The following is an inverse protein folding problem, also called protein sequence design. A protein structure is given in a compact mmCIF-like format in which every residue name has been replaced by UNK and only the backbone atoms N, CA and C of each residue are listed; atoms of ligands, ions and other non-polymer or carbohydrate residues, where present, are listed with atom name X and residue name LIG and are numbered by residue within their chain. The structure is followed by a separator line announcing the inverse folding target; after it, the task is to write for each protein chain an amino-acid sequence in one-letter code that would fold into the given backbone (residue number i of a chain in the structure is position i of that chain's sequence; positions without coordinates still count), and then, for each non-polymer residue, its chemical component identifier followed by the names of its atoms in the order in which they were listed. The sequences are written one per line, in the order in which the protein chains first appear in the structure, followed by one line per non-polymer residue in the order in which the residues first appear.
data_IF_343775234109
#
_entry.id   IF_343775234109
#
_cell.length_a   1.000
_cell.length_b   1.000
_cell.length_c   1.000
_cell.angle_alpha   90.00
_cell.angle_beta   90.00
_cell.angle_gamma   90.00
#
_symmetry.space_group_name_H-M   'P 1'
#
loop_
_entity.id
_entity.type
_entity.pdbx_description
1 polymer ?
#
# COMPACT_ATOMS: atom_id res chain seq x y z
N UNK A 1 -5.32 12.15 15.95
CA UNK A 1 -6.22 11.52 15.01
C UNK A 1 -5.42 10.15 14.46
N UNK A 2 -5.97 9.33 14.28
CA UNK A 2 -5.32 8.13 13.11
C UNK A 2 -4.93 8.25 12.05
N UNK A 3 -3.97 7.83 11.70
CA UNK A 3 -3.09 8.46 10.49
C UNK A 3 -3.02 6.87 9.87
N UNK A 4 -3.29 6.66 8.64
CA UNK A 4 -3.10 5.20 8.01
C UNK A 4 -2.10 5.73 7.01
N UNK A 5 -0.73 4.99 6.53
CA UNK A 5 0.40 5.30 5.61
C UNK A 5 0.00 4.46 4.77
N UNK A 6 -0.05 5.46 2.98
CA UNK A 6 -0.10 4.68 1.79
C UNK A 6 1.15 5.26 1.32
N UNK A 7 1.78 4.14 0.68
CA UNK A 7 2.99 3.79 0.53
C UNK A 7 3.30 3.43 -0.60
N UNK A 8 3.57 4.32 -2.06
CA UNK A 8 3.69 3.70 -3.28
C UNK A 8 4.53 4.07 -3.75
N UNK A 9 5.15 2.75 -4.81
CA UNK A 9 6.77 2.68 -5.07
C UNK A 9 6.96 3.33 -6.94
N UNK A 10 8.16 2.67 -7.29
CA UNK A 10 8.33 3.19 -8.25
C UNK A 10 7.42 3.30 -9.81
N UNK A 11 7.34 4.39 -10.17
CA UNK A 11 6.15 4.65 -11.33
C UNK A 11 5.05 4.66 -11.12
N UNK A 12 4.36 4.30 -9.63
CA UNK A 12 2.98 5.07 -9.54
C UNK A 12 2.57 6.36 -9.80
N UNK A 13 4.28 6.97 -9.74
CA UNK A 13 3.61 9.16 -10.05
C UNK A 13 2.94 8.91 -11.27
N UNK A 14 3.54 8.41 -12.66
CA UNK A 14 3.15 8.79 -13.28
C UNK A 14 1.39 7.74 -14.33
N UNK A 15 0.82 7.16 -13.14
CA UNK A 15 -0.46 5.91 -12.95
C UNK A 15 -1.50 6.97 -13.84
N UNK A 16 -2.35 6.67 -15.04
CA UNK A 16 -3.14 7.51 -15.59
C UNK A 16 -2.21 7.61 -16.81
N UNK A 17 -1.42 8.00 -17.28
CA UNK A 17 -0.28 7.86 -18.20
C UNK A 17 0.16 6.88 -18.95
N UNK A 18 0.55 6.02 -17.88
CA UNK A 18 1.54 4.24 -17.97
C UNK A 18 0.55 3.43 -18.43
N UNK A 19 0.73 2.49 -19.79
CA UNK A 19 0.11 1.79 -20.14
C UNK A 19 -1.26 1.15 -19.39
N UNK A 20 -2.53 2.39 -19.26
CA UNK A 20 -3.99 2.08 -19.15
C UNK A 20 -4.69 0.69 -19.54
N UNK A 21 -3.95 0.06 -20.35
CA UNK A 21 -4.88 -1.44 -20.55
C UNK A 21 -3.96 -2.65 -19.14
N UNK A 22 -3.06 -2.02 -19.10
CA UNK A 22 -2.21 -2.93 -17.64
C UNK A 22 -2.24 -2.19 -16.03
N UNK A 23 -2.82 -0.88 -16.38
CA UNK A 23 -2.96 -0.32 -15.04
C UNK A 23 -4.08 0.19 -14.53
N UNK A 24 -4.97 0.69 -15.52
CA UNK A 24 -6.07 1.58 -15.74
C UNK A 24 -5.73 2.96 -15.98
N UNK A 25 -7.08 3.73 -15.94
CA UNK A 25 -6.84 5.38 -16.36
C UNK A 25 -6.97 6.14 -14.81
N UNK A 26 -7.42 5.74 -13.46
CA UNK A 26 -7.20 6.63 -12.14
C UNK A 26 -5.64 6.90 -12.41
N UNK A 27 -5.43 8.10 -11.85
CA UNK A 27 -4.08 8.64 -11.41
C UNK A 27 -3.93 8.24 -10.07
N UNK A 28 -2.63 8.69 -9.44
CA UNK A 28 -2.17 8.25 -7.70
C UNK A 28 -3.21 9.31 -6.82
N UNK A 29 -3.31 10.51 -7.06
CA UNK A 29 -4.32 11.48 -6.73
C UNK A 29 -5.68 10.53 -6.37
N UNK A 30 -5.89 10.50 -7.65
CA UNK A 30 -7.19 9.72 -7.05
C UNK A 30 -7.50 8.20 -6.57
N UNK A 31 -6.70 7.54 -6.50
CA UNK A 31 -6.55 6.59 -5.80
C UNK A 31 -6.24 7.21 -3.93
N UNK A 32 -5.41 7.85 -4.18
CA UNK A 32 -5.25 8.55 -2.72
C UNK A 32 -6.78 9.08 -1.89
N UNK A 33 -7.85 10.13 -3.12
CA UNK A 33 -8.91 10.56 -2.61
C UNK A 33 -9.42 9.27 -2.26
N UNK A 34 -9.33 8.16 -3.10
CA UNK A 34 -10.71 6.89 -2.84
C UNK A 34 -9.91 6.31 -1.38
N UNK A 35 -8.62 6.15 -0.87
CA UNK A 35 -8.60 5.58 0.35
C UNK A 35 -9.32 6.55 1.64
N UNK A 36 -8.97 7.75 1.63
CA UNK A 36 -9.24 9.16 2.20
C UNK A 36 -10.39 8.62 2.49
N UNK A 37 -11.60 8.33 1.26
CA UNK A 37 -13.30 8.34 1.64
C UNK A 37 -13.24 7.01 2.33
N UNK A 38 -12.69 5.96 2.04
CA UNK A 38 -13.20 4.67 2.67
C UNK A 38 -12.65 5.06 4.29
N UNK A 39 -11.27 5.59 4.77
CA UNK A 39 -11.19 5.52 6.40
C UNK A 39 -11.85 6.68 6.82
N UNK A 40 -12.22 7.73 6.36
CA UNK A 40 -12.73 8.74 6.68
C UNK A 40 -14.36 8.12 7.79
N UNK A 41 -15.27 6.95 7.40
CA UNK A 41 -15.41 6.53 8.65
C UNK A 41 -15.47 6.46 10.01
N UNK A 42 -13.62 6.33 10.00
CA UNK A 42 -13.85 5.84 11.46
C UNK A 42 -12.42 7.32 11.95
N UNK A 43 -12.78 8.62 11.39
CA UNK A 43 -12.18 9.70 11.67
C UNK A 43 -10.92 9.62 10.97
N UNK A 44 -10.10 8.66 10.20
CA UNK A 44 -8.95 8.55 10.15
C UNK A 44 -8.47 9.45 8.81
N UNK A 45 -7.08 9.59 8.70
CA UNK A 45 -6.21 10.50 7.98
C UNK A 45 -5.58 9.72 7.40
N UNK A 46 -4.80 9.89 5.81
CA UNK A 46 -4.03 9.61 5.33
C UNK A 46 -2.60 10.10 4.85
N UNK A 47 -1.42 9.76 5.58
CA UNK A 47 0.01 10.06 4.67
C UNK A 47 0.29 8.96 3.56
N UNK A 48 -0.17 9.70 2.57
CA UNK A 48 0.38 9.79 1.03
C UNK A 48 1.78 9.51 0.66
N UNK A 49 2.37 8.66 0.46
CA UNK A 49 3.87 8.64 0.18
C UNK A 49 4.11 7.65 -1.27
N UNK A 50 4.79 8.75 -1.99
CA UNK A 50 5.10 7.91 -3.68
C UNK A 50 6.67 7.99 -3.33
N UNK A 51 7.41 7.38 -3.54
CA UNK A 51 9.16 7.54 -4.17
C UNK A 51 9.30 6.36 -5.20
N UNK A 52 10.63 6.32 -6.62
CA UNK A 52 10.81 6.08 -7.06
C UNK A 52 12.36 4.74 -6.49
N UNK A 53 12.77 5.65 -5.42
CA UNK A 53 13.54 4.97 -4.88
C UNK A 53 13.47 4.20 -3.60
N UNK A 54 13.94 2.54 -3.66
CA UNK A 54 13.75 1.90 -2.90
C UNK A 54 14.33 2.62 -1.56
N UNK A 55 15.65 3.33 -0.78
CA UNK A 55 15.87 3.89 0.16
C UNK A 55 15.23 5.26 0.32
N UNK A 56 14.36 5.84 -0.58
CA UNK A 56 13.21 7.07 0.22
C UNK A 56 12.15 6.05 0.79
N UNK A 57 11.96 5.18 -0.01
CA UNK A 57 10.90 4.28 0.66
C UNK A 57 11.37 3.75 1.86
N UNK A 58 11.77 3.24 2.39
CA UNK A 58 12.50 2.47 3.31
C UNK A 58 12.76 4.06 4.45
N UNK A 59 13.16 5.01 4.49
CA UNK A 59 12.78 6.15 5.30
C UNK A 59 11.41 6.74 5.19
N UNK A 60 10.96 6.23 4.81
CA UNK A 60 8.97 7.00 4.87
C UNK A 60 9.03 5.62 5.85
N UNK A 61 9.06 4.39 5.66
CA UNK A 61 8.34 3.54 6.59
C UNK A 61 9.10 3.73 8.27
N UNK A 62 10.65 4.22 8.19
CA UNK A 62 11.10 4.35 9.49
C UNK A 62 10.42 5.77 10.16
N UNK A 63 10.37 6.85 9.14
CA UNK A 63 9.27 8.18 10.02
C UNK A 63 7.78 7.88 10.61
N UNK A 64 6.95 7.05 9.72
CA UNK A 64 5.70 6.82 10.14
C UNK A 64 5.51 5.72 10.65
N UNK A 65 6.46 4.62 11.36
CA UNK A 65 6.30 3.56 12.05
C UNK A 65 5.44 3.67 13.49
N UNK A 66 5.90 4.72 13.91
CA UNK A 66 5.18 5.11 15.12
C UNK A 66 4.14 6.08 15.20
N UNK A 67 3.49 6.39 14.33
CA UNK A 67 2.36 7.35 14.29
C UNK A 67 1.72 6.95 13.39
N UNK A 68 1.49 6.00 12.70
CA UNK A 68 0.46 5.36 11.94
C UNK A 68 -0.10 3.92 12.57
N UNK A 69 -1.56 3.77 12.14
CA UNK A 69 -2.03 2.65 12.56
C UNK A 69 -2.22 1.67 11.75
N UNK A 70 -1.91 1.88 10.68
CA UNK A 70 -1.63 0.88 9.80
C UNK A 70 -1.15 1.40 8.31
N UNK A 71 -0.96 0.52 7.29
CA UNK A 71 -0.42 0.70 5.97
C UNK A 71 -1.16 0.30 5.06
N UNK A 72 -1.02 0.70 3.79
CA UNK A 72 -1.31 0.09 2.43
C UNK A 72 -0.16 0.64 1.56
N UNK A 73 0.52 -0.52 0.95
CA UNK A 73 1.53 -0.80 0.20
C UNK A 73 1.58 -1.41 -0.88
N UNK A 74 2.09 -0.21 -1.84
CA UNK A 74 2.23 -1.01 -3.27
C UNK A 74 3.59 -0.94 -3.90
N UNK A 75 4.82 -1.85 -3.66
CA UNK A 75 5.86 -1.72 -4.00
C UNK A 75 5.89 -1.63 -5.36
N UNK A 76 5.37 -1.55 -6.25
CA UNK A 76 5.72 -1.60 -7.99
C UNK A 76 6.31 -2.55 -8.21
N UNK A 77 7.54 -2.67 -8.83
CA UNK A 77 8.32 -4.13 -9.36
C UNK A 77 9.44 -4.37 -8.51
N UNK A 78 9.54 -3.30 -7.04
CA UNK A 78 10.44 -3.92 -6.06
C UNK A 78 9.50 -4.71 -5.22
N UNK A 79 8.63 -5.77 -5.72
CA UNK A 79 8.12 -6.54 -5.02
C UNK A 79 8.94 -8.18 -5.42
N UNK A 80 10.22 -7.68 -6.69
CA UNK A 80 11.00 -8.97 -6.71
C UNK A 80 12.03 -8.62 -6.06
N UNK A 81 12.39 -7.99 -5.89
CA UNK A 81 13.86 -7.65 -5.42
C UNK A 81 14.02 -6.94 -4.09
N UNK A 82 12.75 -6.52 -3.56
CA UNK A 82 13.43 -4.78 -3.04
C UNK A 82 13.38 -5.39 -1.12
N UNK A 83 14.35 -5.93 -1.37
CA UNK A 83 14.87 -6.68 0.02
C UNK A 83 14.97 -5.43 1.07
N UNK A 84 15.64 -4.43 0.93
CA UNK A 84 15.35 -3.21 2.13
C UNK A 84 14.39 -3.02 2.60
N UNK A 85 13.42 -3.08 1.47
CA UNK A 85 11.77 -2.48 1.95
C UNK A 85 11.60 -3.70 2.50
N UNK A 86 11.74 -5.16 2.43
CA UNK A 86 11.36 -6.02 3.22
C UNK A 86 11.99 -5.81 4.56
N UNK A 87 13.18 -5.58 4.83
CA UNK A 87 13.74 -5.72 6.34
C UNK A 87 12.79 -4.12 7.01
N UNK A 88 12.62 -3.22 6.07
CA UNK A 88 11.59 -1.84 6.82
C UNK A 88 10.88 -2.35 7.20
N UNK A 89 10.14 -3.27 6.16
CA UNK A 89 8.76 -3.56 6.52
C UNK A 89 8.41 -4.81 7.89
N UNK A 90 9.00 -5.37 8.36
CA UNK A 90 9.62 -6.22 9.02
C UNK A 90 9.94 -5.38 10.67
N UNK A 91 10.40 -4.33 10.78
CA UNK A 91 10.04 -3.21 11.65
C UNK A 91 8.95 -2.68 11.81
N UNK A 92 7.85 -2.43 11.08
CA UNK A 92 6.84 -1.92 11.14
C UNK A 92 5.61 -3.05 11.64
N UNK A 93 5.14 -2.52 13.32
CA UNK A 93 4.31 -2.93 14.05
C UNK A 93 2.74 -3.30 13.49
N UNK A 94 2.28 -1.77 13.20
CA UNK A 94 1.08 -2.09 12.92
C UNK A 94 0.57 -3.09 11.40
N UNK A 95 -0.60 -3.39 11.39
CA UNK A 95 -0.87 -4.35 10.30
C UNK A 95 -1.00 -3.28 8.92
N UNK A 96 -0.37 -3.98 7.87
CA UNK A 96 -0.52 -3.54 6.65
C UNK A 96 -1.06 -4.88 5.41
N UNK A 97 -1.27 -3.96 4.46
CA UNK A 97 -1.71 -4.83 3.12
C UNK A 97 -0.96 -4.60 2.24
N UNK A 98 -0.90 -5.58 1.35
CA UNK A 98 0.13 -5.71 0.06
C UNK A 98 -0.76 -4.97 -1.43
N UNK A 99 -0.59 -4.39 -1.86
CA UNK A 99 -1.64 -3.87 -2.85
C UNK A 99 -1.19 -3.89 -4.59
N UNK A 100 -1.24 -4.73 -5.41
CA UNK A 100 -0.90 -4.54 -6.95
C UNK A 100 -2.09 -4.52 -8.01
N UNK A 101 -1.85 -3.35 -8.38
CA UNK A 101 -2.99 -3.06 -9.78
C UNK A 101 -3.80 -3.97 -11.06
N UNK A 102 -2.33 -4.67 -10.90
CA UNK A 102 -2.28 -6.04 -12.32
C UNK A 102 -2.17 -7.09 -11.56
N UNK A 103 -3.04 -7.76 -12.36
CA UNK A 103 -2.99 -9.61 -11.84
C UNK A 103 -1.36 -9.68 -12.22
N UNK A 104 -0.46 -9.78 -11.32
CA UNK A 104 0.63 -10.18 -11.55
C UNK A 104 0.91 -11.96 -11.76
N UNK A 105 0.17 -12.25 -11.53
CA UNK A 105 0.39 -13.60 -12.47
C UNK A 105 -0.40 -14.05 -13.50
N UNK A 106 -1.04 -13.29 -14.16
CA UNK A 106 -1.18 -13.00 -15.61
C UNK A 106 -0.06 -12.08 -16.52
N UNK A 107 1.24 -12.17 -15.95
CA UNK A 107 2.04 -11.40 -16.21
C UNK A 107 3.36 -12.26 -16.62
N UNK A 108 4.46 -11.71 -17.04
CA UNK A 108 5.80 -12.44 -16.43
C UNK A 108 5.89 -13.23 -15.22
N UNK A 109 6.88 -14.41 -15.72
CA UNK A 109 7.03 -14.94 -14.38
C UNK A 109 7.57 -14.44 -13.11
N UNK A 110 8.57 -13.75 -13.53
CA UNK A 110 9.80 -12.59 -12.77
C UNK A 110 8.66 -11.95 -12.00
N UNK A 111 7.47 -11.71 -12.38
CA UNK A 111 6.29 -10.93 -11.39
C UNK A 111 5.65 -11.76 -10.19
N UNK A 112 5.52 -13.32 -10.38
CA UNK A 112 4.60 -14.14 -9.92
C UNK A 112 5.21 -13.76 -8.24
N UNK A 113 6.40 -13.93 -7.44
CA UNK A 113 6.59 -13.46 -6.25
C UNK A 113 7.00 -12.27 -5.78
N UNK A 114 6.67 -12.02 -4.39
CA UNK A 114 6.71 -11.11 -3.66
C UNK A 114 7.36 -10.79 -2.79
N UNK A 115 8.42 -10.32 -2.45
CA UNK A 115 9.59 -10.55 -1.49
C UNK A 115 9.14 -10.14 0.01
N UNK A 116 7.99 -9.30 -0.18
CA UNK A 116 7.38 -8.43 0.87
C UNK A 116 5.83 -8.82 1.16
N UNK A 117 5.64 -9.92 0.57
CA UNK A 117 3.83 -10.82 1.01
C UNK A 117 4.18 -11.61 2.19
N UNK A 118 5.14 -12.04 2.60
CA UNK A 118 5.10 -12.82 3.67
C UNK A 118 4.97 -12.37 4.85
N UNK A 119 5.14 -11.01 4.99
CA UNK A 119 5.11 -9.97 6.08
C UNK A 119 3.94 -9.26 6.08
N UNK A 120 3.08 -9.36 5.46
CA UNK A 120 1.59 -8.54 4.68
C UNK A 120 0.89 -8.99 6.05
N UNK A 121 -0.12 -8.64 6.33
CA UNK A 121 -1.82 -9.05 7.15
C UNK A 121 -2.38 -9.51 5.60
N UNK A 122 -2.33 -9.66 4.57
CA UNK A 122 -2.98 -9.97 3.37
C UNK A 122 -2.66 -8.94 2.41
N UNK A 123 -2.90 -9.83 0.47
CA UNK A 123 -2.41 -8.93 -0.43
C UNK A 123 -4.02 -8.58 -1.14
N UNK A 124 -3.92 -7.90 -1.64
CA UNK A 124 -5.15 -7.64 -2.93
C UNK A 124 -4.41 -7.25 -4.44
N UNK A 125 -4.56 -8.07 -5.30
CA UNK A 125 -3.92 -8.29 -6.69
C UNK A 125 -5.16 -7.92 -7.61
N UNK A 126 -4.95 -7.30 -8.71
CA UNK A 126 -5.66 -7.78 -10.41
C UNK A 126 -6.39 -7.03 -9.96
N UNK A 127 -7.54 -6.16 -9.22
CA UNK A 127 -8.56 -5.51 -8.75
C UNK A 127 -8.42 -4.22 -9.49
N UNK A 128 -7.52 -3.64 -10.33
CA UNK A 128 -7.19 -2.31 -10.70
C UNK A 128 -7.29 -1.10 -9.03
N UNK A 129 -7.24 -0.03 -9.61
CA UNK A 129 -7.08 0.95 -8.23
C UNK A 129 -8.56 0.45 -7.39
N UNK A 130 -9.52 -0.28 -7.49
CA UNK A 130 -10.37 -0.78 -6.63
C UNK A 130 -9.81 -1.70 -5.44
N UNK A 131 -8.81 -1.79 -5.85
CA UNK A 131 -7.61 -2.67 -4.87
C UNK A 131 -6.92 -2.10 -3.78
N UNK A 132 -7.04 -0.60 -3.77
CA UNK A 132 -7.06 0.35 -2.85
C UNK A 132 -7.80 0.34 -1.59
N UNK A 133 -9.20 0.63 -1.81
CA UNK A 133 -10.81 0.81 -1.46
C UNK A 133 -10.55 -0.76 -0.40
N UNK A 134 -10.45 -2.08 -1.17
CA UNK A 134 -10.62 -3.32 0.01
C UNK A 134 -9.08 -3.16 1.04
N UNK A 135 -8.20 -3.05 -0.09
CA UNK A 135 -6.91 -2.76 1.61
C UNK A 135 -7.34 -1.93 2.37
N UNK A 136 -8.05 -0.51 2.19
CA UNK A 136 -8.40 0.33 3.03
C UNK A 136 -9.62 -0.20 4.39
N UNK A 137 -10.58 -1.28 3.70
CA UNK A 137 -11.67 -1.48 4.41
C UNK A 137 -10.83 -3.09 5.07
N UNK A 138 -9.48 -3.42 4.49
CA UNK A 138 -9.25 -4.60 5.17
C UNK A 138 -8.78 -4.08 6.85
N UNK A 139 -7.77 -2.68 6.70
CA UNK A 139 -6.84 -2.13 7.60
C UNK A 139 -8.10 -1.99 8.67
N UNK A 140 -9.68 -1.08 8.31
CA UNK A 140 -10.53 -1.02 9.31
C UNK A 140 -11.32 -2.08 10.06
N UNK A 141 -10.97 -2.82 9.35
CA UNK A 141 -11.07 -4.55 10.08
C UNK A 141 -10.62 -5.02 10.76
N UNK A 142 -9.17 -5.29 10.73
CA UNK A 142 -7.56 -5.86 11.39
C UNK A 142 -7.93 -4.62 12.67
N UNK A 143 -8.09 -3.40 12.40
CA UNK A 143 -8.02 -3.01 13.93
C UNK A 143 -9.28 -2.58 14.55
N UNK A 144 -10.15 -2.84 14.18
CA UNK A 144 -11.76 -2.91 14.57
C UNK A 144 -11.61 -3.62 16.19
N UNK A 145 -11.02 -4.34 16.79
CA UNK A 145 -11.03 -4.90 17.92
C UNK A 145 -9.72 -4.76 18.78
N UNK A 146 -9.27 -3.49 18.48
CA UNK A 146 -7.78 -3.52 19.39
C UNK A 146 -8.39 -2.58 20.44
N UNK A 147 -8.51 -3.06 21.66
CA UNK A 147 -8.46 -2.43 22.65
C UNK A 147 -7.35 -0.62 22.81
N UNK A 148 -8.43 0.54 22.77
CA UNK A 148 -7.74 1.76 22.84
C UNK A 148 -7.49 2.13 21.46
N UNK A 149 -7.52 0.95 20.18
CA UNK A 149 -7.70 1.98 19.35
C UNK A 149 -8.62 3.20 19.05
N UNK A 150 -8.39 4.00 18.11
CA UNK A 150 -9.63 5.49 18.12
C UNK A 150 -10.79 4.51 17.48
N UNK A 151 -11.86 4.79 18.56
CA UNK A 151 -13.37 4.58 17.89
C UNK A 151 -14.19 4.96 16.80
#
# INVERSE_FOLDING_TARGET
MSVVLLLNGPNLGILGQREPEVYGTDTLADIEAAVAEEVRVRGWEVASVQHDSEGDLVGAIHRHRGSTVGAIVNPGALMIAGWSLRDALASYAPPWVEVHLSNVWARERFRHDSVIAPLASGVVVGLGAFGYRLAARALLHLCAGTPGGPS
#
